data_IF_419298879544
#
_entry.id   IF_419298879544
#
_cell.length_a   1.000
_cell.length_b   1.000
_cell.length_c   1.000
_cell.angle_alpha   90.00
_cell.angle_beta   90.00
_cell.angle_gamma   90.00
#
_symmetry.space_group_name_H-M   'P 1'
#
loop_
_entity.id
_entity.type
_entity.pdbx_description
1 polymer ?
#
# COMPACT_ATOMS: atom_id res chain seq x y z
N UNK A 1 19.14 90.32 25.03
CA UNK A 1 19.12 89.25 26.31
C UNK A 1 18.69 88.16 25.77
N UNK A 2 19.80 86.85 26.69
CA UNK A 2 20.16 85.86 26.33
C UNK A 2 18.91 84.88 27.18
N UNK A 3 18.31 83.95 27.00
CA UNK A 3 18.20 82.82 27.66
C UNK A 3 18.11 81.40 26.67
N UNK A 4 18.62 79.81 27.00
CA UNK A 4 18.80 79.01 26.63
C UNK A 4 17.92 77.86 26.86
N UNK A 5 16.54 77.00 26.13
CA UNK A 5 16.82 75.87 26.57
C UNK A 5 16.23 74.77 25.75
N UNK A 6 17.17 73.48 25.08
CA UNK A 6 16.96 72.66 24.33
C UNK A 6 15.66 71.73 24.77
N UNK A 7 15.13 70.65 23.85
CA UNK A 7 15.40 69.77 23.42
C UNK A 7 13.86 68.55 22.76
N UNK A 8 14.61 68.11 21.33
CA UNK A 8 14.16 67.19 20.27
C UNK A 8 13.23 66.82 20.23
N UNK A 9 12.81 66.14 19.12
CA UNK A 9 11.73 65.92 18.31
C UNK A 9 11.46 64.44 18.16
N UNK A 10 10.04 64.54 17.99
CA UNK A 10 8.67 63.31 17.84
C UNK A 10 8.57 62.59 16.63
N UNK A 11 9.53 61.57 15.81
CA UNK A 11 9.09 60.60 15.32
C UNK A 11 8.25 60.36 13.59
N UNK A 12 9.07 59.77 12.85
CA UNK A 12 8.56 59.32 11.31
C UNK A 12 7.84 58.15 11.69
N UNK A 13 7.02 58.25 11.03
CA UNK A 13 6.60 56.80 10.48
C UNK A 13 6.48 56.48 9.27
N UNK A 14 7.66 55.17 9.20
CA UNK A 14 8.01 54.39 7.82
C UNK A 14 6.98 52.81 7.94
N UNK A 15 5.79 53.00 6.64
CA UNK A 15 5.20 51.87 6.94
C UNK A 15 5.79 50.76 5.92
N UNK A 16 6.04 49.70 6.84
CA UNK A 16 6.45 48.65 6.09
C UNK A 16 5.39 47.78 6.20
N UNK A 17 4.79 47.30 4.73
CA UNK A 17 3.75 46.01 4.83
C UNK A 17 4.64 44.88 4.46
N UNK A 18 4.34 43.89 5.80
CA UNK A 18 4.85 42.89 5.83
C UNK A 18 4.02 41.88 4.84
N UNK A 19 4.54 41.17 3.88
CA UNK A 19 3.95 40.22 3.14
C UNK A 19 4.06 38.58 4.08
N UNK A 20 2.93 37.83 4.72
CA UNK A 20 3.02 36.99 5.32
C UNK A 20 1.92 36.16 4.50
N UNK A 21 3.32 35.30 3.68
CA UNK A 21 2.98 34.10 3.03
C UNK A 21 2.82 32.99 4.33
N UNK A 22 1.34 32.56 4.78
CA UNK A 22 1.22 30.89 5.08
C UNK A 22 1.36 29.86 4.52
N UNK A 23 2.94 29.61 4.70
CA UNK A 23 2.71 28.17 3.57
C UNK A 23 2.55 27.09 4.92
N UNK A 24 1.02 26.68 4.53
CA UNK A 24 0.40 25.89 5.14
C UNK A 24 1.25 24.31 4.63
N UNK A 25 2.07 23.49 5.63
CA UNK A 25 2.76 22.28 5.28
C UNK A 25 1.55 21.27 5.52
N UNK A 26 0.96 20.78 3.98
CA UNK A 26 -0.16 20.05 4.26
C UNK A 26 0.54 18.67 4.62
N UNK A 27 0.71 18.54 5.82
CA UNK A 27 0.89 17.43 6.36
C UNK A 27 0.84 16.02 5.61
N UNK A 28 0.80 15.09 5.00
CA UNK A 28 0.61 13.92 4.37
C UNK A 28 -0.48 12.93 5.11
N UNK A 29 -1.48 12.68 4.95
CA UNK A 29 -2.13 12.13 5.97
C UNK A 29 -1.82 10.54 6.10
N UNK A 30 -1.53 10.52 7.19
CA UNK A 30 -1.28 9.20 7.61
C UNK A 30 -2.04 8.25 7.30
N UNK A 31 -1.64 6.92 6.47
CA UNK A 31 -2.22 5.53 5.83
C UNK A 31 -1.93 4.68 6.57
N UNK A 32 -3.00 4.03 6.26
CA UNK A 32 -3.39 2.59 7.69
C UNK A 32 -3.45 1.56 6.51
N UNK A 33 -2.50 0.42 6.80
CA UNK A 33 -2.96 -1.04 6.28
C UNK A 33 -4.08 -1.49 7.39
N UNK A 34 -5.40 -2.16 6.48
CA UNK A 34 -6.21 -2.91 7.38
C UNK A 34 -5.93 -4.07 6.60
N UNK A 35 -6.34 -5.12 7.53
CA UNK A 35 -6.93 -6.34 7.58
C UNK A 35 -8.14 -6.59 8.26
N UNK A 36 -9.24 -7.36 7.40
CA UNK A 36 -10.58 -7.75 8.07
C UNK A 36 -10.78 -9.13 7.41
N UNK A 37 -11.01 -10.20 8.39
CA UNK A 37 -11.42 -11.26 8.28
C UNK A 37 -12.96 -11.72 9.19
N UNK A 38 -14.08 -11.82 7.77
CA UNK A 38 -15.16 -12.09 8.76
C UNK A 38 -15.41 -13.74 8.66
N UNK A 39 -15.92 -14.48 9.19
CA UNK A 39 -16.70 -15.62 9.28
C UNK A 39 -18.31 -15.43 9.25
N UNK A 40 -18.93 -15.49 8.19
CA UNK A 40 -20.25 -15.15 7.99
C UNK A 40 -21.55 -16.13 8.83
N UNK A 41 -20.46 -17.65 9.36
CA UNK A 41 -21.17 -18.63 9.98
C UNK A 41 -21.23 -18.85 11.60
N UNK A 42 -19.93 -18.63 11.93
CA UNK A 42 -18.93 -18.32 13.38
C UNK A 42 -18.89 -17.19 13.76
N UNK A 43 -19.53 -15.93 13.03
CA UNK A 43 -19.81 -14.86 13.93
C UNK A 43 -18.29 -13.99 14.22
N UNK A 44 -17.09 -14.95 13.63
CA UNK A 44 -15.94 -14.49 14.14
C UNK A 44 -15.17 -12.80 13.37
N UNK A 45 -15.25 -12.04 13.85
CA UNK A 45 -14.08 -11.26 13.32
C UNK A 45 -13.08 -10.90 13.65
N UNK A 46 -11.98 -10.49 13.03
CA UNK A 46 -10.25 -10.19 13.02
C UNK A 46 -10.61 -8.89 12.40
N UNK A 47 -9.52 -8.17 12.87
CA UNK A 47 -9.69 -6.80 12.24
C UNK A 47 -8.05 -5.79 12.98
N UNK A 48 -7.48 -5.66 11.76
CA UNK A 48 -5.97 -5.22 11.92
C UNK A 48 -5.93 -3.75 11.39
N UNK A 49 -5.14 -3.04 12.07
CA UNK A 49 -5.36 -1.71 11.74
C UNK A 49 -4.35 -1.06 11.81
N UNK A 50 -3.04 -0.88 11.15
CA UNK A 50 -1.42 -0.58 11.42
C UNK A 50 -1.44 0.93 10.64
N UNK A 51 -0.59 1.58 10.70
CA UNK A 51 -0.36 2.60 10.13
C UNK A 51 1.16 2.72 9.51
N UNK A 52 1.34 2.62 8.38
CA UNK A 52 2.22 1.97 7.15
C UNK A 52 3.70 2.28 7.81
N UNK A 53 3.60 3.24 8.76
CA UNK A 53 5.03 4.01 9.08
C UNK A 53 5.21 2.93 9.98
N UNK A 54 4.88 2.57 10.53
CA UNK A 54 4.49 1.14 11.94
C UNK A 54 4.79 -0.12 11.25
N UNK A 55 4.56 -0.63 10.29
CA UNK A 55 4.45 -1.42 9.47
C UNK A 55 5.85 -1.53 9.10
N UNK A 56 6.43 -0.74 8.35
CA UNK A 56 7.41 -0.05 7.79
C UNK A 56 8.45 -0.63 8.74
N UNK A 57 8.60 0.11 10.41
CA UNK A 57 9.53 -0.48 10.88
C UNK A 57 9.34 -1.66 11.88
N UNK A 58 8.43 -2.30 12.00
CA UNK A 58 7.69 -3.60 12.47
C UNK A 58 8.21 -4.70 12.15
N UNK A 59 8.03 -4.81 10.60
CA UNK A 59 8.03 -5.97 9.46
C UNK A 59 9.21 -6.34 9.72
N UNK A 60 10.94 -5.91 9.37
CA UNK A 60 12.06 -6.00 9.31
C UNK A 60 12.18 -6.99 10.91
N UNK A 61 11.30 -6.63 11.91
CA UNK A 61 12.06 -7.30 13.21
C UNK A 61 11.21 -8.21 13.60
N UNK A 62 9.95 -8.74 12.74
CA UNK A 62 9.73 -10.01 12.74
C UNK A 62 10.05 -11.09 11.78
N UNK A 63 10.37 -12.11 12.73
CA UNK A 63 11.40 -13.22 12.45
C UNK A 63 10.74 -14.48 12.21
N UNK A 64 9.35 -14.97 11.71
CA UNK A 64 8.54 -16.00 11.86
C UNK A 64 8.49 -16.99 10.43
N UNK A 65 8.08 -18.06 10.64
CA UNK A 65 7.67 -18.78 9.44
C UNK A 65 8.54 -18.99 8.31
N UNK A 66 8.18 -18.17 7.23
CA UNK A 66 9.10 -17.77 5.78
C UNK A 66 9.25 -16.08 5.92
N UNK A 67 9.03 -15.53 6.93
CA UNK A 67 9.49 -13.79 6.99
C UNK A 67 10.51 -13.83 7.80
N UNK A 68 11.66 -12.99 6.91
CA UNK A 68 12.53 -12.76 7.42
C UNK A 68 13.44 -11.38 7.25
N UNK A 69 13.58 -10.63 8.29
CA UNK A 69 14.63 -9.11 7.45
C UNK A 69 13.40 -8.47 6.70
N UNK A 70 12.13 -8.65 6.94
CA UNK A 70 11.30 -8.03 5.90
C UNK A 70 10.90 -8.28 4.44
N UNK A 71 11.71 -9.42 4.00
CA UNK A 71 12.05 -10.25 3.37
C UNK A 71 10.84 -11.57 3.42
N UNK A 72 9.81 -12.08 2.30
CA UNK A 72 9.17 -13.55 2.62
C UNK A 72 9.59 -14.27 1.79
N UNK A 73 10.16 -15.68 2.02
CA UNK A 73 11.18 -16.85 1.25
C UNK A 73 9.22 -17.50 0.55
N UNK A 74 9.80 -17.57 -1.02
CA UNK A 74 8.46 -18.02 -1.61
C UNK A 74 8.79 -19.50 -2.37
N UNK A 75 9.91 -20.16 -2.10
CA UNK A 75 10.31 -20.99 -2.70
C UNK A 75 10.01 -22.49 -2.22
N UNK A 76 8.92 -22.71 -1.36
CA UNK A 76 7.50 -23.70 -1.16
C UNK A 76 6.48 -23.45 -1.54
N UNK A 77 6.18 -22.51 -2.09
CA UNK A 77 4.88 -22.66 -3.06
C UNK A 77 4.99 -24.11 -4.04
N UNK A 78 4.42 -24.85 -4.19
CA UNK A 78 4.76 -25.77 -5.36
C UNK A 78 4.68 -25.43 -6.51
N UNK A 79 4.77 -24.48 -6.95
CA UNK A 79 5.64 -23.75 -7.89
C UNK A 79 7.05 -23.83 -8.71
N UNK A 80 7.33 -25.26 -8.38
CA UNK A 80 8.79 -25.37 -7.94
C UNK A 80 9.96 -24.88 -9.54
N UNK A 81 8.82 -24.46 -10.70
CA UNK A 81 10.08 -23.96 -11.94
C UNK A 81 9.14 -22.89 -12.30
N UNK A 82 8.33 -21.85 -11.49
CA UNK A 82 7.98 -20.58 -12.04
C UNK A 82 8.75 -19.44 -11.13
N UNK A 83 9.61 -19.13 -12.02
CA UNK A 83 10.89 -18.07 -12.02
C UNK A 83 9.60 -16.55 -11.76
N UNK A 84 8.98 -16.15 -10.19
CA UNK A 84 8.18 -15.33 -10.25
C UNK A 84 8.75 -14.12 -10.51
N UNK A 85 9.44 -13.72 -10.67
CA UNK A 85 10.97 -12.69 -10.68
C UNK A 85 11.02 -12.11 -12.08
N UNK A 86 11.02 -13.71 -12.88
CA UNK A 86 11.48 -13.43 -14.17
C UNK A 86 9.69 -12.80 -15.11
N UNK A 87 8.73 -13.37 -14.46
CA UNK A 87 7.34 -13.25 -14.36
C UNK A 87 7.02 -11.68 -14.82
N UNK A 88 7.66 -11.19 -13.41
CA UNK A 88 7.45 -9.57 -12.90
C UNK A 88 8.23 -9.25 -13.49
N UNK A 89 9.62 -9.07 -13.84
CA UNK A 89 10.27 -8.42 -15.22
C UNK A 89 9.59 -8.21 -16.28
N UNK A 90 9.02 -9.57 -16.72
CA UNK A 90 8.18 -9.60 -17.84
C UNK A 90 7.10 -8.32 -18.12
N UNK A 91 6.01 -8.66 -16.86
CA UNK A 91 5.36 -7.64 -16.52
C UNK A 91 5.32 -6.30 -16.67
N UNK A 92 6.56 -5.92 -16.13
CA UNK A 92 7.29 -4.66 -16.59
C UNK A 92 7.48 -3.90 -17.57
N UNK A 93 7.80 -4.24 -18.32
CA UNK A 93 7.98 -4.14 -19.79
C UNK A 93 6.55 -4.46 -20.90
N UNK A 94 5.80 -5.11 -20.63
CA UNK A 94 4.64 -5.52 -21.16
C UNK A 94 4.11 -4.47 -20.90
N UNK A 95 2.91 -4.41 -22.32
CA UNK A 95 2.63 -3.23 -22.32
C UNK A 95 0.84 -3.43 -21.88
N UNK A 96 0.29 -3.00 -21.42
CA UNK A 96 -1.63 -2.87 -20.77
C UNK A 96 -2.03 -4.42 -21.28
N UNK A 97 -2.42 -4.99 -20.82
CA UNK A 97 -3.42 -5.92 -21.70
C UNK A 97 -3.95 -7.68 -20.53
N UNK A 98 -4.28 -8.57 -20.73
CA UNK A 98 -4.68 -9.71 -20.61
C UNK A 98 -3.37 -10.93 -20.95
N UNK A 99 -2.59 -11.00 -20.15
CA UNK A 99 -1.42 -11.88 -20.38
C UNK A 99 -2.05 -13.78 -19.69
N UNK A 100 -2.75 -14.06 -18.85
CA UNK A 100 -2.79 -14.97 -18.49
C UNK A 100 -4.49 -15.71 -18.50
N UNK A 101 -5.09 -16.17 -19.02
CA UNK A 101 -6.34 -17.06 -18.78
C UNK A 101 -6.83 -18.40 -18.89
N UNK A 102 -6.87 -18.99 -17.45
CA UNK A 102 -7.36 -20.10 -17.52
C UNK A 102 -8.41 -20.36 -17.26
N UNK A 103 -8.89 -21.10 -17.72
CA UNK A 103 -10.44 -21.50 -17.56
C UNK A 103 -10.77 -22.79 -17.84
N UNK A 104 -10.98 -23.58 -16.43
CA UNK A 104 -11.08 -25.12 -16.03
C UNK A 104 -13.08 -25.36 -15.37
N UNK A 105 -12.60 -26.40 -15.61
CA UNK A 105 -13.85 -26.73 -14.57
C UNK A 105 -13.93 -26.26 -13.03
N UNK A 106 -12.69 -26.32 -12.52
CA UNK A 106 -13.03 -26.36 -10.94
C UNK A 106 -12.36 -24.66 -10.96
N UNK A 107 -11.77 -24.14 -11.66
CA UNK A 107 -10.88 -22.51 -11.39
C UNK A 107 -11.24 -22.26 -13.27
N UNK A 108 -11.24 -20.83 -12.68
CA UNK A 108 -11.01 -19.38 -13.81
C UNK A 108 -10.26 -18.70 -13.40
N UNK A 109 -8.75 -18.13 -13.76
CA UNK A 109 -7.86 -17.79 -12.92
C UNK A 109 -7.36 -16.64 -14.31
N UNK A 110 -7.65 -15.37 -14.09
CA UNK A 110 -7.19 -14.13 -15.19
C UNK A 110 -6.17 -13.21 -14.59
N UNK A 111 -5.21 -12.71 -15.11
CA UNK A 111 -3.93 -11.98 -14.76
C UNK A 111 -3.50 -11.35 -15.95
N UNK A 112 -3.76 -9.51 -15.37
CA UNK A 112 -4.21 -8.78 -16.55
C UNK A 112 -3.13 -7.65 -15.83
N UNK A 113 -2.36 -6.44 -16.63
CA UNK A 113 -2.05 -5.33 -16.91
C UNK A 113 -2.84 -4.18 -16.86
N UNK A 114 -3.52 -3.45 -16.35
CA UNK A 114 -4.37 -2.98 -16.30
C UNK A 114 -4.62 -1.08 -15.67
N UNK A 115 -4.71 -0.05 -16.43
CA UNK A 115 -4.23 1.34 -15.61
C UNK A 115 -2.89 1.05 -14.74
N UNK A 116 -2.02 0.97 -15.11
CA UNK A 116 -0.55 0.82 -14.07
C UNK A 116 -0.73 -0.09 -12.93
N UNK A 117 -2.13 -1.17 -13.11
CA UNK A 117 -2.41 -2.35 -11.57
C UNK A 117 -1.81 -3.43 -12.36
N UNK A 118 -1.36 -4.31 -11.66
CA UNK A 118 -1.74 -6.23 -11.90
C UNK A 118 -2.94 -5.85 -10.96
N UNK A 119 -3.65 -6.91 -11.52
CA UNK A 119 -4.82 -7.27 -11.42
C UNK A 119 -5.02 -8.53 -12.15
N UNK A 120 -5.29 -9.60 -10.55
CA UNK A 120 -5.35 -11.47 -10.71
C UNK A 120 -7.04 -11.09 -10.00
N UNK A 121 -7.71 -12.00 -10.98
CA UNK A 121 -8.99 -12.31 -10.56
C UNK A 121 -8.99 -14.16 -10.88
N UNK A 122 -9.63 -14.46 -9.60
CA UNK A 122 -9.22 -15.88 -9.53
C UNK A 122 -11.34 -16.25 -8.88
N UNK A 123 -11.85 -17.80 -9.46
CA UNK A 123 -13.34 -17.74 -9.03
C UNK A 123 -12.89 -19.27 -9.14
N UNK A 124 -13.16 -20.00 -7.86
CA UNK A 124 -12.92 -21.29 -7.26
C UNK A 124 -14.53 -21.95 -7.99
N UNK A 125 -14.74 -22.37 -8.98
CA UNK A 125 -16.37 -22.80 -8.81
C UNK A 125 -16.68 -23.81 -8.36
N UNK A 126 -15.91 -24.55 -7.12
CA UNK A 126 -16.51 -25.84 -6.35
C UNK A 126 -16.80 -24.78 -4.64
N UNK A 127 -15.68 -24.22 -4.19
CA UNK A 127 -15.92 -23.61 -3.52
C UNK A 127 -16.55 -22.24 -3.30
N UNK A 128 -16.92 -21.84 -4.70
CA UNK A 128 -18.29 -20.26 -4.93
C UNK A 128 -16.88 -19.06 -4.33
N UNK A 129 -15.58 -19.66 -4.22
CA UNK A 129 -14.90 -17.83 -3.71
C UNK A 129 -14.09 -17.14 -4.69
N UNK A 130 -14.40 -15.95 -4.85
CA UNK A 130 -13.55 -15.19 -5.36
C UNK A 130 -12.91 -14.64 -4.93
N UNK A 131 -11.57 -14.60 -5.82
CA UNK A 131 -10.12 -13.63 -5.29
C UNK A 131 -10.30 -12.63 -6.23
N UNK A 132 -9.96 -11.64 -5.82
CA UNK A 132 -9.31 -10.32 -6.36
C UNK A 132 -8.33 -9.95 -5.64
N UNK A 133 -7.43 -9.09 -6.61
CA UNK A 133 -6.08 -9.10 -6.55
C UNK A 133 -5.97 -7.79 -7.27
N UNK A 134 -5.51 -6.72 -6.50
CA UNK A 134 -5.70 -5.55 -7.31
C UNK A 134 -4.44 -4.37 -6.45
N UNK A 135 -3.12 -4.54 -7.27
CA UNK A 135 -1.71 -3.84 -7.04
C UNK A 135 -1.26 -3.22 -7.96
N UNK A 136 -0.97 -1.87 -7.51
CA UNK A 136 -0.16 -0.69 -8.26
C UNK A 136 0.82 -1.20 -8.07
N UNK A 137 1.75 -1.18 -9.94
CA UNK A 137 2.69 -1.35 -10.28
C UNK A 137 3.72 -1.19 -9.73
N UNK A 138 4.35 -0.14 -9.13
CA UNK A 138 5.05 0.52 -7.84
C UNK A 138 5.40 -0.33 -6.95
N UNK A 139 4.23 -0.71 -6.11
CA UNK A 139 4.21 -1.61 -5.51
C UNK A 139 4.72 -3.14 -5.69
N UNK A 140 4.16 -3.07 -6.95
CA UNK A 140 4.29 -4.98 -7.44
C UNK A 140 6.22 -4.76 -7.58
N UNK A 141 7.20 -3.53 -8.20
CA UNK A 141 8.00 -3.25 -8.41
C UNK A 141 9.24 -3.53 -6.85
N UNK A 142 8.21 -2.61 -5.95
CA UNK A 142 9.11 -2.91 -4.96
C UNK A 142 8.81 -4.18 -4.07
N UNK A 143 8.06 -5.15 -4.19
CA UNK A 143 8.34 -6.51 -3.66
C UNK A 143 9.26 -7.19 -4.15
N UNK A 144 10.06 -7.16 -5.29
CA UNK A 144 10.67 -7.83 -6.27
C UNK A 144 12.38 -6.72 -6.02
N UNK A 145 11.84 -5.88 -5.50
CA UNK A 145 13.13 -4.98 -4.89
C UNK A 145 14.55 -5.87 -4.07
N UNK A 146 15.62 -5.59 -4.24
CA UNK A 146 16.57 -6.12 -3.50
C UNK A 146 16.53 -7.65 -2.99
N UNK A 147 15.63 -8.62 -3.40
CA UNK A 147 15.58 -10.35 -3.41
C UNK A 147 16.28 -10.65 -3.87
N UNK A 148 16.68 -12.33 -3.72
CA UNK A 148 16.88 -13.36 -4.24
C UNK A 148 15.79 -13.76 -5.20
N UNK A 149 15.89 -15.09 -6.23
CA UNK A 149 14.80 -15.58 -6.93
C UNK A 149 13.34 -16.03 -6.18
N UNK A 150 13.61 -16.68 -4.81
CA UNK A 150 12.80 -16.34 -4.10
C UNK A 150 12.52 -16.03 -3.35
N UNK A 151 12.50 -14.48 -3.57
CA UNK A 151 11.71 -13.51 -2.20
C UNK A 151 11.26 -12.59 -2.56
N UNK A 152 10.03 -12.15 -1.66
CA UNK A 152 9.37 -11.10 -1.66
C UNK A 152 9.49 -10.00 -0.64
N UNK A 153 10.30 -8.39 -1.28
CA UNK A 153 10.66 -7.72 -0.06
C UNK A 153 9.62 -6.73 0.08
N UNK A 154 8.64 -7.38 1.35
CA UNK A 154 7.41 -6.99 1.96
C UNK A 154 7.72 -5.51 2.51
N UNK A 155 9.09 -5.10 3.18
CA UNK A 155 8.69 -4.03 3.48
C UNK A 155 9.24 -2.77 2.42
N UNK A 156 9.76 -3.51 1.18
CA UNK A 156 9.71 -2.48 0.10
C UNK A 156 8.12 -1.81 -0.31
N UNK A 157 7.28 -3.03 -0.40
CA UNK A 157 6.00 -2.99 -1.01
C UNK A 157 5.24 -2.23 0.35
N UNK A 158 5.23 -2.18 1.45
CA UNK A 158 4.82 -1.83 2.24
C UNK A 158 5.10 -0.25 2.45
N UNK A 159 6.69 0.08 1.73
CA UNK A 159 6.66 1.48 1.77
C UNK A 159 6.24 2.27 0.45
N UNK A 160 6.28 1.63 -0.42
CA UNK A 160 5.94 1.92 -1.77
C UNK A 160 4.02 2.49 -1.27
N UNK A 161 3.39 1.61 -0.55
CA UNK A 161 1.40 2.16 -0.32
C UNK A 161 1.58 3.18 0.07
N UNK A 162 2.86 3.57 0.60
CA UNK A 162 2.65 5.20 1.40
C UNK A 162 2.17 5.99 0.35
N UNK A 163 2.73 5.73 -0.96
CA UNK A 163 2.63 6.92 -1.68
C UNK A 163 1.28 6.57 -3.26
N UNK A 164 0.64 5.88 -2.71
CA UNK A 164 -0.34 5.17 -3.36
C UNK A 164 -1.85 5.52 -2.47
N UNK A 165 -2.65 6.17 -3.71
CA UNK A 165 -4.53 6.24 -3.09
C UNK A 165 -4.74 5.14 -2.26
N UNK A 166 -6.14 5.55 -2.38
CA UNK A 166 -6.77 4.54 -1.16
C UNK A 166 -7.50 3.24 -2.25
N UNK A 167 -7.18 2.24 -2.13
CA UNK A 167 -7.32 0.98 -2.46
C UNK A 167 -7.43 0.04 -1.89
N UNK A 168 -8.31 -1.56 -2.57
CA UNK A 168 -8.54 -2.73 -2.12
C UNK A 168 -7.32 -3.45 -2.54
N UNK A 169 -6.21 -3.95 -1.82
CA UNK A 169 -5.36 -4.77 -2.69
C UNK A 169 -5.50 -6.20 -2.56
N UNK A 170 -6.65 -7.19 -1.85
CA UNK A 170 -7.12 -7.99 -2.10
C UNK A 170 -8.31 -8.23 -1.24
N UNK A 171 -9.26 -8.82 -1.96
CA UNK A 171 -10.37 -9.39 -1.23
C UNK A 171 -10.73 -10.57 -2.16
N UNK A 172 -11.12 -11.55 -0.82
CA UNK A 172 -11.52 -12.77 -1.08
C UNK A 172 -12.78 -12.70 -0.23
N UNK A 173 -14.08 -13.35 -1.34
CA UNK A 173 -15.42 -13.03 -1.04
C UNK A 173 -15.77 -15.49 -1.08
N UNK A 174 -16.36 -15.36 0.19
CA UNK A 174 -16.50 -16.91 0.01
C UNK A 174 -17.43 -16.97 1.20
N UNK A 175 -18.58 -18.27 1.17
CA UNK A 175 -19.63 -18.47 1.89
C UNK A 175 -18.84 -18.66 3.87
N UNK A 176 -17.78 -19.31 3.98
CA UNK A 176 -17.58 -19.94 5.07
C UNK A 176 -16.32 -18.48 5.48
N UNK A 177 -15.57 -18.00 4.85
CA UNK A 177 -14.63 -16.80 4.80
C UNK A 177 -14.62 -15.15 4.46
N UNK A 178 -14.29 -14.27 4.85
CA UNK A 178 -14.63 -13.13 3.48
C UNK A 178 -13.02 -11.97 4.42
N UNK A 179 -12.36 -11.94 3.57
CA UNK A 179 -10.96 -11.25 3.66
C UNK A 179 -11.05 -9.99 2.67
N UNK A 180 -10.49 -8.84 3.47
CA UNK A 180 -10.27 -7.68 3.09
C UNK A 180 -8.84 -6.96 3.21
N UNK A 181 -8.33 -6.78 2.42
CA UNK A 181 -6.66 -5.99 2.82
C UNK A 181 -6.80 -4.79 1.74
N UNK A 182 -7.07 -3.94 2.30
CA UNK A 182 -7.25 -2.37 2.04
C UNK A 182 -6.02 -1.22 2.40
N UNK A 183 -5.98 -0.34 2.26
CA UNK A 183 -5.06 0.63 2.55
C UNK A 183 -5.83 2.30 2.39
N UNK A 184 -6.04 3.02 3.48
CA UNK A 184 -6.62 4.08 3.24
C UNK A 184 -6.20 5.19 4.30
N UNK A 185 -6.85 6.22 4.24
CA UNK A 185 -6.16 7.67 4.73
C UNK A 185 -6.81 7.49 6.41
N UNK A 186 -7.70 6.95 6.63
CA UNK A 186 -8.70 6.66 7.92
C UNK A 186 -8.80 5.17 8.92
N UNK A 187 -7.84 6.01 10.27
CA UNK A 187 -7.83 4.89 11.32
C UNK A 187 -8.77 3.36 11.55
N UNK A 188 -10.21 4.17 11.13
CA UNK A 188 -11.04 3.02 11.26
C UNK A 188 -11.85 2.60 9.85
N UNK A 189 -12.16 1.17 9.53
CA UNK A 189 -13.02 1.11 8.86
C UNK A 189 -14.48 1.85 9.32
N UNK A 190 -14.75 2.56 8.25
CA UNK A 190 -16.63 2.81 8.35
C UNK A 190 -16.97 2.20 6.98
N UNK A 191 -16.78 0.31 7.43
CA UNK A 191 -18.14 -0.02 6.95
C UNK A 191 -18.27 -1.72 7.80
#
# INVERSE_FOLDING_TARGET
>A
MTTVKSAFPAVALSSAILLAATLAVAASATRYLHVKVTNPTTHELVRVNVPLTLAEKVIPAINHGELRDGKVHIGNLNADKVNVRAILDALKTAPEGEFVTVQNTGDDVRVAKEHGQVVVHVIDKESKENVDVTVPWDVVEALVSDTTEDQLNVEAAVKALETVGDTTLVRVSGHEENVRVWVDSRNTDTE
#
